data_IF_949036937685
#
_entry.id   IF_949036937685
#
_cell.length_a   1.000
_cell.length_b   1.000
_cell.length_c   1.000
_cell.angle_alpha   90.00
_cell.angle_beta   90.00
_cell.angle_gamma   90.00
#
_symmetry.space_group_name_H-M   'P 1'
#
loop_
_entity.id
_entity.type
_entity.pdbx_description
1 polymer ?
#
# COMPACT_ATOMS: atom_id res chain seq x y z
N UNK A 1 51.61 -6.76 -11.20
CA UNK A 1 51.01 -7.11 -10.09
C UNK A 1 49.88 -5.89 -9.03
N UNK A 2 50.56 -4.74 -9.04
CA UNK A 2 50.00 -3.36 -8.37
C UNK A 2 48.28 -2.78 -8.61
N UNK A 3 48.53 -2.83 -10.52
CA UNK A 3 47.25 -2.51 -10.84
C UNK A 3 46.17 -3.80 -10.70
N UNK A 4 46.23 -4.49 -10.82
CA UNK A 4 45.30 -5.68 -10.38
C UNK A 4 44.73 -5.86 -9.28
N UNK A 5 45.85 -5.30 -8.54
CA UNK A 5 45.41 -5.55 -6.51
C UNK A 5 44.39 -3.75 -6.46
N UNK A 6 44.77 -2.93 -7.11
CA UNK A 6 43.78 -1.52 -7.47
C UNK A 6 42.20 -1.84 -8.04
N UNK A 7 42.29 -2.43 -8.69
CA UNK A 7 41.25 -2.57 -9.84
C UNK A 7 40.05 -3.63 -8.87
N UNK A 8 40.69 -4.75 -7.97
CA UNK A 8 39.99 -5.59 -7.42
C UNK A 8 39.46 -4.64 -6.18
N UNK A 9 40.18 -4.33 -5.19
CA UNK A 9 39.69 -3.26 -4.25
C UNK A 9 38.21 -2.23 -4.77
N UNK A 10 39.02 -1.48 -5.89
CA UNK A 10 37.57 -0.60 -5.85
C UNK A 10 36.26 -1.93 -6.29
N UNK A 11 36.25 -2.58 -7.01
CA UNK A 11 35.55 -3.74 -7.53
C UNK A 11 34.92 -4.14 -6.17
N UNK A 12 35.50 -3.96 -4.88
CA UNK A 12 34.74 -4.91 -3.40
C UNK A 12 34.19 -3.73 -3.09
N UNK A 13 34.52 -2.66 -3.02
CA UNK A 13 34.44 -1.25 -2.55
C UNK A 13 32.82 -0.94 -3.48
N UNK A 14 32.53 -1.07 -4.57
CA UNK A 14 31.14 -0.43 -5.33
C UNK A 14 30.53 -1.89 -5.04
N UNK A 15 30.73 -3.03 -4.93
CA UNK A 15 29.89 -3.70 -4.52
C UNK A 15 29.13 -4.02 -3.52
N UNK A 16 30.22 -3.65 -1.98
CA UNK A 16 29.83 -3.18 -0.61
C UNK A 16 29.27 -1.95 -0.71
N UNK A 17 29.55 -0.73 -1.61
CA UNK A 17 28.61 0.48 -1.64
C UNK A 17 26.67 -0.50 -2.08
N UNK A 18 26.81 -1.16 -3.02
CA UNK A 18 25.54 -1.42 -3.92
C UNK A 18 24.70 -2.01 -2.82
N UNK A 19 25.14 -2.95 -2.35
CA UNK A 19 24.64 -3.72 -1.15
C UNK A 19 24.09 -2.86 0.43
N UNK A 20 24.84 -1.94 0.67
CA UNK A 20 24.29 -0.83 1.40
C UNK A 20 23.24 -0.03 0.81
N UNK A 21 23.27 0.48 -0.19
CA UNK A 21 22.30 1.48 -1.18
C UNK A 21 21.04 0.44 -0.98
N UNK A 22 21.24 -0.82 -1.24
CA UNK A 22 19.72 -1.79 -1.61
C UNK A 22 19.00 -2.09 -0.43
N UNK A 23 20.43 -2.44 0.83
CA UNK A 23 19.70 -2.45 2.34
C UNK A 23 18.54 -1.28 3.09
N UNK A 24 19.38 -0.17 2.69
CA UNK A 24 18.92 1.01 2.81
C UNK A 24 17.77 1.26 2.40
N UNK A 25 16.82 1.25 1.15
CA UNK A 25 16.32 1.30 0.56
C UNK A 25 15.26 0.57 1.16
N UNK A 26 15.50 -0.97 0.90
CA UNK A 26 14.78 -2.17 1.40
C UNK A 26 13.92 -1.56 3.17
N UNK A 27 15.26 -1.05 4.02
CA UNK A 27 14.99 -0.93 5.31
C UNK A 27 13.57 0.41 5.41
N UNK A 28 13.78 1.56 4.16
CA UNK A 28 13.03 2.78 4.01
C UNK A 28 11.47 1.98 3.41
N UNK A 29 11.51 1.18 3.21
CA UNK A 29 10.02 0.12 2.62
C UNK A 29 9.61 -0.65 3.72
N UNK A 30 10.58 -1.05 4.75
CA UNK A 30 10.02 -2.02 6.05
C UNK A 30 9.60 -1.26 6.93
N UNK A 31 9.77 0.34 7.23
CA UNK A 31 9.24 1.18 8.29
C UNK A 31 8.02 2.09 7.92
N UNK A 32 7.00 1.54 7.20
CA UNK A 32 5.84 1.94 7.45
C UNK A 32 5.83 1.86 8.96
N UNK A 33 5.84 3.17 10.02
CA UNK A 33 4.76 3.32 11.35
C UNK A 33 3.85 3.33 10.50
N UNK A 34 3.24 2.20 11.15
CA UNK A 34 1.44 2.70 11.31
C UNK A 34 1.17 3.77 11.71
N UNK A 35 1.46 4.87 11.74
CA UNK A 35 0.55 6.34 12.16
C UNK A 35 -0.74 5.84 12.55
N UNK A 36 -1.69 5.73 14.00
CA UNK A 36 -2.67 5.54 14.31
C UNK A 36 -3.79 6.51 13.71
N UNK A 37 -3.85 6.48 12.41
CA UNK A 37 -5.25 7.79 12.08
C UNK A 37 -6.25 6.73 12.84
N UNK A 38 -7.21 7.56 13.39
CA UNK A 38 -8.30 7.42 13.68
C UNK A 38 -9.18 7.79 12.38
N UNK A 39 -9.64 6.13 12.34
CA UNK A 39 -10.74 6.24 11.44
C UNK A 39 -11.68 6.43 11.16
N UNK A 40 -12.38 6.72 12.12
CA UNK A 40 -13.68 7.34 12.54
C UNK A 40 -13.57 8.80 11.82
N UNK A 41 -12.42 9.30 12.40
CA UNK A 41 -12.33 11.05 11.86
C UNK A 41 -12.51 10.76 10.30
N UNK A 42 -11.80 10.08 9.48
CA UNK A 42 -11.76 10.04 7.82
C UNK A 42 -13.18 9.65 7.12
N UNK A 43 -13.81 8.89 8.45
CA UNK A 43 -15.39 8.70 8.12
C UNK A 43 -16.12 9.87 7.88
N UNK A 44 -16.33 10.45 8.75
CA UNK A 44 -16.81 11.47 8.91
C UNK A 44 -17.09 12.34 7.61
N UNK A 45 -16.00 12.57 6.66
CA UNK A 45 -16.01 13.51 5.75
C UNK A 45 -16.86 13.10 4.76
N UNK A 46 -17.84 12.02 4.37
CA UNK A 46 -18.02 11.42 3.06
C UNK A 46 -19.15 11.17 3.08
N UNK A 47 -20.39 11.40 1.59
CA UNK A 47 -21.74 10.27 1.16
C UNK A 47 -21.43 9.49 0.29
N UNK A 48 -23.17 9.06 0.46
CA UNK A 48 -23.27 7.49 -0.56
C UNK A 48 -22.81 7.09 -1.90
N UNK A 49 -22.38 8.28 -2.49
CA UNK A 49 -22.93 8.05 -4.29
C UNK A 49 -21.71 6.51 -4.84
N UNK A 50 -20.40 6.30 -4.25
CA UNK A 50 -19.54 5.78 -4.88
C UNK A 50 -19.41 3.99 -4.29
N UNK A 51 -20.14 3.53 -4.09
CA UNK A 51 -19.93 2.35 -3.16
C UNK A 51 -20.32 0.56 -4.13
N UNK A 52 -19.29 0.15 -4.62
CA UNK A 52 -19.64 -1.20 -5.20
C UNK A 52 -19.97 -1.62 -3.82
N UNK A 53 -20.78 -3.04 -4.16
CA UNK A 53 -21.47 -3.60 -3.26
C UNK A 53 -21.15 -5.32 -3.50
N UNK A 54 -20.18 -6.25 -2.68
CA UNK A 54 -20.29 -7.56 -2.82
C UNK A 54 -21.67 -7.84 -1.82
N UNK A 55 -22.32 -9.16 -2.72
CA UNK A 55 -23.81 -9.27 -2.30
C UNK A 55 -23.94 -10.10 -1.05
N UNK A 56 -22.63 -10.58 -0.21
CA UNK A 56 -22.26 -11.29 0.98
C UNK A 56 -21.35 -11.33 0.92
N UNK A 57 -20.46 -10.21 2.27
CA UNK A 57 -19.24 -9.56 2.14
C UNK A 57 -18.57 -9.93 3.50
N UNK A 58 -18.30 -10.57 3.92
CA UNK A 58 -17.93 -10.86 5.40
C UNK A 58 -16.11 -10.90 4.92
N UNK A 59 -15.10 -10.06 5.14
CA UNK A 59 -13.90 -9.74 5.37
C UNK A 59 -12.70 -10.36 5.53
N UNK A 60 -12.27 -11.73 6.18
CA UNK A 60 -11.82 -12.46 7.10
C UNK A 60 -10.64 -11.81 7.09
N UNK A 61 -9.82 -11.32 6.40
CA UNK A 61 -8.39 -11.14 6.89
C UNK A 61 -7.93 -9.78 5.72
N UNK A 62 -6.66 -9.03 6.23
CA UNK A 62 -6.09 -8.36 5.03
C UNK A 62 -5.21 -8.47 4.27
N UNK A 63 -5.04 -9.79 3.77
CA UNK A 63 -5.20 -10.57 2.35
C UNK A 63 -6.24 -9.89 1.61
N UNK A 64 -7.53 -10.40 1.84
CA UNK A 64 -8.50 -10.39 1.22
C UNK A 64 -9.31 -8.85 1.23
N UNK A 65 -9.08 -8.16 2.17
CA UNK A 65 -9.27 -6.39 1.71
C UNK A 65 -8.13 -6.06 0.89
N UNK A 66 -6.91 -6.26 0.95
CA UNK A 66 -5.76 -6.17 0.26
C UNK A 66 -6.20 -6.33 -1.46
N UNK A 67 -6.96 -7.54 -1.56
CA UNK A 67 -7.27 -7.94 -3.21
C UNK A 67 -8.23 -7.22 -3.42
N UNK A 68 -9.00 -6.96 -2.67
CA UNK A 68 -10.68 -5.94 -2.82
C UNK A 68 -10.39 -4.53 -3.03
N UNK A 69 -9.74 -4.26 -2.07
CA UNK A 69 -9.57 -2.55 -2.04
C UNK A 69 -8.61 -2.69 -3.43
N UNK A 70 -7.72 -3.31 -3.49
CA UNK A 70 -6.06 -2.50 -4.38
C UNK A 70 -7.41 -2.65 -6.02
N UNK A 71 -8.12 -4.25 -6.10
CA UNK A 71 -8.87 -3.72 -7.60
C UNK A 71 -9.65 -3.18 -7.39
N UNK A 72 -10.56 -2.65 -6.76
CA UNK A 72 -11.28 -1.47 -6.72
C UNK A 72 -10.26 0.03 -6.73
N UNK A 73 -9.12 0.04 -6.38
CA UNK A 73 -8.35 1.43 -6.89
C UNK A 73 -7.74 1.05 -8.43
N UNK A 74 -7.77 -0.04 -9.08
CA UNK A 74 -7.04 -0.45 -10.55
C UNK A 74 -8.14 0.12 -10.94
N UNK A 75 -9.69 -0.03 -10.86
CA UNK A 75 -10.48 0.22 -11.49
C UNK A 75 -10.91 1.58 -11.66
N UNK A 76 -10.97 2.16 -10.55
CA UNK A 76 -10.67 3.77 -10.42
C UNK A 76 -9.68 4.45 -11.07
N UNK A 77 -9.03 3.83 -11.01
CA UNK A 77 -7.47 4.66 -11.75
C UNK A 77 -7.63 4.52 -13.59
N UNK A 78 -8.31 3.29 -13.61
CA UNK A 78 -7.80 2.97 -14.80
C UNK A 78 -6.80 2.35 -15.21
N UNK A 79 -5.65 1.76 -14.42
CA UNK A 79 -4.29 1.62 -14.38
C UNK A 79 -4.40 0.57 -13.49
N UNK A 80 -3.56 -0.75 -14.94
CA UNK A 80 -3.01 -2.27 -13.90
C UNK A 80 -1.81 -2.11 -13.88
N UNK A 81 -1.08 -1.42 -13.08
CA UNK A 81 -0.21 -0.95 -13.37
C UNK A 81 0.73 -1.61 -11.46
N UNK A 82 2.33 -1.79 -11.75
CA UNK A 82 2.67 -2.51 -10.42
C UNK A 82 2.36 -0.91 -9.20
N UNK A 83 1.81 -1.17 -8.32
CA UNK A 83 2.13 -0.10 -7.44
C UNK A 83 2.07 -1.20 -6.07
N UNK A 84 2.71 -0.40 -4.99
CA UNK A 84 2.67 -0.43 -3.71
C UNK A 84 1.33 -0.72 -2.82
N UNK A 85 0.54 -2.00 -2.33
CA UNK A 85 -0.42 -1.65 -1.39
C UNK A 85 -0.50 -1.79 0.30
N UNK A 86 -0.82 -1.10 0.94
CA UNK A 86 -0.75 -1.10 2.13
C UNK A 86 -1.85 -1.81 3.05
N UNK A 87 -2.18 -2.24 4.14
CA UNK A 87 -3.43 -2.40 4.58
C UNK A 87 -3.31 -2.27 5.60
N UNK A 88 -4.22 -0.89 6.78
CA UNK A 88 -4.43 -1.17 7.76
C UNK A 88 -5.79 -1.42 8.37
N UNK A 89 -5.69 -2.04 9.58
CA UNK A 89 -7.31 -2.45 10.60
C UNK A 89 -7.56 -1.67 11.37
N UNK A 90 -9.01 -1.27 11.57
CA UNK A 90 -9.68 -0.71 12.85
C UNK A 90 -10.34 -1.71 13.32
N UNK A 91 -9.76 -1.84 14.54
CA UNK A 91 -10.96 -2.81 15.36
C UNK A 91 -12.00 -2.17 16.02
N UNK A 92 -11.77 -1.32 16.39
CA UNK A 92 -13.13 -0.80 17.16
C UNK A 92 -14.54 -0.35 15.91
N UNK A 93 -14.07 -0.08 15.08
CA UNK A 93 -15.15 0.13 14.19
C UNK A 93 -15.30 -1.12 13.10
N UNK A 94 -14.75 -1.85 13.30
CA UNK A 94 -13.94 -3.34 12.09
C UNK A 94 -14.02 -2.99 10.80
N UNK A 95 -13.14 -2.04 10.44
CA UNK A 95 -12.90 -1.68 9.19
C UNK A 95 -11.43 -1.82 8.46
N UNK A 96 -11.23 -2.29 7.26
CA UNK A 96 -10.32 -2.33 6.27
C UNK A 96 -10.03 -0.90 5.86
N UNK A 97 -8.39 -0.40 5.55
CA UNK A 97 -8.21 0.86 5.12
C UNK A 97 -7.18 0.35 4.11
N UNK A 98 -7.16 0.41 2.99
CA UNK A 98 -6.67 -0.14 1.42
C UNK A 98 -5.97 1.27 0.79
N UNK A 99 -4.47 0.94 0.61
CA UNK A 99 -4.09 1.96 0.46
C UNK A 99 -3.34 1.80 -1.09
N UNK A 100 -3.07 2.49 -1.78
CA UNK A 100 -2.48 1.85 -3.07
C UNK A 100 -1.84 3.16 -3.96
N UNK A 101 -0.46 2.58 -3.39
CA UNK A 101 0.55 3.99 -4.49
C UNK A 101 1.09 3.34 -5.60
N UNK A 102 1.11 3.90 -6.73
CA UNK A 102 1.88 3.30 -8.39
C UNK A 102 2.98 4.01 -8.29
N UNK A 103 3.99 3.30 -9.17
CA UNK A 103 5.05 4.19 -8.87
C UNK A 103 5.02 5.38 -10.05
N UNK A 104 4.21 5.51 -11.09
CA UNK A 104 4.64 6.66 -12.06
C UNK A 104 3.02 7.48 -12.33
N UNK A 105 2.41 7.04 -11.28
CA UNK A 105 0.60 7.75 -11.67
C UNK A 105 0.26 7.65 -10.12
N UNK A 106 -0.98 8.17 -10.12
CA UNK A 106 -1.61 8.50 -9.01
C UNK A 106 -2.24 7.47 -8.15
N UNK A 107 -2.08 6.87 -6.57
CA UNK A 107 -2.58 5.90 -6.31
C UNK A 107 -4.35 6.32 -5.78
N UNK A 108 -4.58 5.79 -4.73
CA UNK A 108 -5.86 6.13 -4.27
C UNK A 108 -5.71 5.20 -2.65
N UNK A 109 -7.01 5.54 -2.13
CA UNK A 109 -7.05 4.38 -0.73
C UNK A 109 -8.49 3.82 -1.03
N UNK A 110 -9.28 3.03 -0.26
CA UNK A 110 -10.20 1.88 -0.03
C UNK A 110 -10.70 2.12 1.39
N UNK A 111 -12.26 2.86 1.74
CA UNK A 111 -12.11 1.66 3.42
C UNK A 111 -13.58 0.82 3.33
N UNK A 112 -13.35 -0.53 3.52
CA UNK A 112 -14.04 -1.43 3.74
C UNK A 112 -14.78 -1.75 5.04
N UNK A 113 -16.41 -2.12 5.16
CA UNK A 113 -16.36 -2.87 6.17
C UNK A 113 -16.18 -4.03 6.25
N UNK A 114 -15.85 -4.62 7.42
CA UNK A 114 -15.41 -6.46 7.94
C UNK A 114 -16.87 -6.87 7.64
N UNK A 115 -17.69 -6.57 8.25
CA UNK A 115 -18.62 -7.59 8.30
C UNK A 115 -19.81 -7.46 7.29
N UNK A 116 -19.92 -6.42 6.47
CA UNK A 116 -20.72 -6.47 5.51
C UNK A 116 -19.75 -6.29 3.95
N UNK A 117 -18.77 -5.84 3.92
CA UNK A 117 -17.73 -6.27 2.99
C UNK A 117 -18.16 -4.79 2.18
N UNK A 118 -18.81 -4.14 2.40
CA UNK A 118 -19.12 -2.90 2.22
C UNK A 118 -18.05 -1.79 2.36
N UNK A 119 -17.96 -1.22 0.49
CA UNK A 119 -16.84 -0.15 0.40
C UNK A 119 -17.92 0.86 1.16
N UNK A 120 -17.14 1.64 2.10
CA UNK A 120 -17.64 2.85 2.34
C UNK A 120 -17.14 4.18 1.64
N UNK A 121 -15.61 4.12 1.56
CA UNK A 121 -14.93 5.16 0.49
C UNK A 121 -14.46 4.61 -0.35
N UNK A 122 -13.94 5.42 -1.43
CA UNK A 122 -13.05 5.19 -2.54
C UNK A 122 -12.55 6.41 -3.08
N UNK A 123 -11.03 6.83 -3.09
CA UNK A 123 -10.57 8.03 -3.90
C UNK A 123 -9.23 7.77 -4.19
N UNK A 124 -8.82 8.38 -5.18
CA UNK A 124 -7.93 8.49 -5.93
C UNK A 124 -7.16 9.93 -5.13
N UNK A 125 -5.75 9.52 -5.07
CA UNK A 125 -5.12 10.57 -4.75
C UNK A 125 -5.06 11.73 -5.75
N UNK A 126 -4.65 13.20 -5.29
CA UNK A 126 -4.68 14.41 -6.29
C UNK A 126 -3.53 14.11 -6.16
#
# INVERSE_FOLDING_TARGET
>A
MKKNLLRNICIIETVILLVLIISSIFQSFLVSNPESADLKEFISTFTEENNYFPEVGYIPDASTAKAIGSRIIDNLAQHKGFGITTVTYDQENRLWLVDKGYLFSRGGFVIIEQDSGKVIKALLSK
#
